data_IF_945927290242
#
_entry.id   IF_945927290242
#
_cell.length_a   1.000
_cell.length_b   1.000
_cell.length_c   1.000
_cell.angle_alpha   90.00
_cell.angle_beta   90.00
_cell.angle_gamma   90.00
#
_symmetry.space_group_name_H-M   'P 1'
#
loop_
_entity.id
_entity.type
_entity.pdbx_description
1 polymer ?
#
# COMPACT_ATOMS: atom_id res chain seq x y z
N UNK A 1 -8.08 15.61 16.71
CA UNK A 1 -7.50 14.63 15.60
C UNK A 1 -8.46 14.85 14.71
N UNK A 2 -9.68 14.36 14.97
CA UNK A 2 -10.15 14.05 13.38
C UNK A 2 -10.80 15.33 12.57
N UNK A 3 -11.47 16.35 13.52
CA UNK A 3 -12.03 17.51 13.28
C UNK A 3 -10.54 18.82 12.95
N UNK A 4 -9.60 18.19 13.70
CA UNK A 4 -8.59 18.99 13.10
C UNK A 4 -7.88 18.71 11.91
N UNK A 5 -8.22 17.36 11.25
CA UNK A 5 -7.61 17.16 10.00
C UNK A 5 -8.42 16.91 8.79
N UNK A 6 -9.82 17.84 8.94
CA UNK A 6 -11.24 17.88 7.99
C UNK A 6 -11.83 16.20 7.69
N UNK A 7 -11.33 15.21 8.41
CA UNK A 7 -11.93 14.20 8.33
C UNK A 7 -13.64 14.00 8.98
N UNK A 8 -14.21 14.97 9.86
CA UNK A 8 -15.46 14.89 10.68
C UNK A 8 -15.35 16.83 10.54
N UNK A 9 -16.88 16.63 9.87
CA UNK A 9 -17.43 18.36 10.29
C UNK A 9 -17.56 18.89 11.85
N UNK A 10 -17.76 19.69 11.88
CA UNK A 10 -18.21 20.92 13.20
C UNK A 10 -19.57 19.81 13.49
N UNK A 11 -20.24 19.50 12.75
CA UNK A 11 -21.85 18.78 13.39
C UNK A 11 -21.46 17.32 13.28
N UNK A 12 -20.48 16.63 13.28
CA UNK A 12 -20.07 15.38 14.10
C UNK A 12 -20.51 14.29 12.90
N UNK A 13 -20.65 15.05 11.66
CA UNK A 13 -20.46 14.02 10.07
C UNK A 13 -19.41 13.55 9.66
N UNK A 14 -18.68 12.42 9.22
CA UNK A 14 -17.85 12.19 8.73
C UNK A 14 -17.98 13.08 7.11
N UNK A 15 -16.76 13.37 7.04
CA UNK A 15 -16.40 14.31 5.61
C UNK A 15 -15.82 12.34 4.56
N UNK A 16 -15.96 12.59 3.43
CA UNK A 16 -15.68 11.43 2.42
C UNK A 16 -14.27 11.00 2.74
N UNK A 17 -13.11 11.77 2.84
CA UNK A 17 -11.48 11.55 3.33
C UNK A 17 -11.80 10.45 4.77
N UNK A 18 -12.62 11.02 5.66
CA UNK A 18 -13.11 10.50 7.04
C UNK A 18 -13.52 8.92 6.79
N UNK A 19 -14.31 8.87 5.82
CA UNK A 19 -14.42 7.41 5.53
C UNK A 19 -13.83 6.81 4.94
N UNK A 20 -12.84 6.81 4.06
CA UNK A 20 -11.30 6.19 3.62
C UNK A 20 -10.73 5.93 4.85
N UNK A 21 -10.88 6.93 5.84
CA UNK A 21 -9.75 6.65 6.83
C UNK A 21 -10.06 5.98 8.39
N UNK A 22 -11.61 5.57 7.81
CA UNK A 22 -12.45 4.81 8.91
C UNK A 22 -11.56 3.30 8.52
N UNK A 23 -11.47 2.53 10.04
CA UNK A 23 -10.80 1.40 9.72
C UNK A 23 -11.63 0.16 9.18
N UNK A 24 -12.78 0.44 8.62
CA UNK A 24 -13.65 -0.28 7.72
C UNK A 24 -13.95 0.70 6.53
N UNK A 25 -14.72 0.21 5.42
CA UNK A 25 -15.50 1.32 4.83
C UNK A 25 -15.77 0.20 3.40
N UNK A 26 -16.43 0.70 2.46
CA UNK A 26 -16.97 -0.20 1.18
C UNK A 26 -16.17 -0.31 0.00
N UNK A 27 -14.77 0.69 -0.13
CA UNK A 27 -13.94 0.78 -1.49
C UNK A 27 -13.28 -0.63 -1.50
N UNK A 28 -13.05 -0.67 -2.94
CA UNK A 28 -11.75 -0.88 -3.60
C UNK A 28 -10.55 -0.91 -3.13
N UNK A 29 -10.15 -1.26 -2.70
CA UNK A 29 -8.17 -1.27 -2.32
C UNK A 29 -7.17 -1.49 -3.21
N UNK A 30 -6.50 -2.26 -3.24
CA UNK A 30 -5.19 -2.38 -3.90
C UNK A 30 -4.90 -4.27 -3.71
N UNK A 31 -4.47 -4.31 -5.12
CA UNK A 31 -3.92 -5.88 -5.71
C UNK A 31 -2.72 -5.98 -6.02
N UNK A 32 -1.97 -6.55 -5.02
CA UNK A 32 -0.38 -6.62 -5.12
C UNK A 32 -0.50 -7.86 -5.40
N UNK A 33 0.66 -7.90 -6.79
CA UNK A 33 1.09 -9.19 -7.35
C UNK A 33 2.73 -9.76 -7.48
N UNK A 34 2.87 -10.47 -7.13
CA UNK A 34 4.62 -10.91 -7.02
C UNK A 34 4.55 -11.69 -8.23
N UNK A 35 5.31 -11.19 -9.29
CA UNK A 35 5.43 -12.35 -10.41
C UNK A 35 6.88 -12.84 -10.30
N UNK A 36 6.91 -13.83 -10.93
CA UNK A 36 7.70 -14.93 -11.44
C UNK A 36 8.82 -14.68 -12.21
N UNK A 37 9.22 -15.06 -13.48
CA UNK A 37 10.05 -14.98 -14.50
C UNK A 37 9.24 -14.30 -15.55
N UNK A 38 7.77 -14.02 -15.77
CA UNK A 38 7.28 -13.81 -16.51
C UNK A 38 5.57 -13.47 -15.76
N UNK A 39 4.29 -12.65 -16.43
CA UNK A 39 3.37 -12.29 -15.80
C UNK A 39 2.62 -13.41 -15.83
N UNK A 40 2.52 -14.45 -16.36
CA UNK A 40 1.60 -15.82 -16.03
C UNK A 40 1.96 -16.84 -14.77
N UNK A 41 3.49 -16.13 -14.50
CA UNK A 41 3.76 -17.09 -12.82
C UNK A 41 3.60 -16.14 -11.78
N UNK A 42 2.51 -15.96 -10.85
CA UNK A 42 2.19 -15.15 -9.87
C UNK A 42 2.64 -16.58 -8.61
N UNK A 43 3.80 -15.19 -7.61
CA UNK A 43 4.80 -16.39 -6.85
C UNK A 43 3.69 -15.81 -5.45
N UNK A 44 3.63 -14.43 -5.44
CA UNK A 44 2.08 -14.25 -4.56
C UNK A 44 1.13 -13.02 -5.15
N UNK A 45 -0.08 -13.08 -3.99
CA UNK A 45 -1.33 -12.10 -4.29
C UNK A 45 -1.62 -12.03 -3.64
N UNK A 46 -1.50 -10.66 -3.15
CA UNK A 46 -2.62 -10.13 -2.09
C UNK A 46 -3.47 -8.49 -2.05
N UNK A 47 -5.21 -9.19 -1.81
CA UNK A 47 -5.78 -8.38 -1.98
C UNK A 47 -5.68 -7.48 -0.84
N UNK A 48 -6.29 -6.08 -0.46
CA UNK A 48 -6.55 -5.41 0.76
C UNK A 48 -7.22 -4.43 0.37
N UNK A 49 -8.33 -4.96 0.89
CA UNK A 49 -9.56 -4.06 0.64
C UNK A 49 -10.72 -3.31 1.50
N UNK A 50 -11.66 -2.66 2.36
CA UNK A 50 -12.54 -2.13 2.72
C UNK A 50 -12.35 -1.80 4.13
N UNK A 51 -10.62 -1.51 4.29
CA UNK A 51 -10.25 -1.13 5.43
C UNK A 51 -9.71 0.75 5.31
N UNK A 52 -9.19 1.29 6.54
CA UNK A 52 -8.54 2.11 6.27
C UNK A 52 -7.61 2.55 5.43
N UNK A 53 -7.36 3.71 4.58
CA UNK A 53 -5.90 3.80 3.79
C UNK A 53 -4.85 3.91 4.06
N UNK A 54 -5.04 3.81 5.74
CA UNK A 54 -3.42 3.86 6.32
C UNK A 54 -2.98 2.44 6.28
N UNK A 55 -4.16 1.45 6.73
CA UNK A 55 -3.87 -0.28 7.08
C UNK A 55 -3.56 -0.62 5.51
N UNK A 56 -3.89 -0.51 4.47
CA UNK A 56 -3.81 -0.52 2.89
C UNK A 56 -2.70 -0.05 2.70
N UNK A 57 -1.86 0.99 3.17
CA UNK A 57 -0.39 2.00 2.86
C UNK A 57 0.31 0.73 3.43
N UNK A 58 0.15 0.74 4.80
CA UNK A 58 0.88 -0.39 5.54
C UNK A 58 1.61 -1.58 5.47
N UNK A 59 0.28 -2.39 4.87
CA UNK A 59 0.67 -3.58 4.07
C UNK A 59 1.23 -3.94 2.97
N UNK A 60 0.91 -2.75 1.90
CA UNK A 60 1.57 -2.81 1.38
C UNK A 60 2.75 -2.13 0.97
N UNK A 61 3.48 -1.46 2.21
CA UNK A 61 4.54 -1.73 2.43
C UNK A 61 5.38 -2.87 3.23
N UNK A 62 4.71 -3.53 3.96
CA UNK A 62 4.76 -4.91 4.39
C UNK A 62 5.08 -5.55 3.03
N UNK A 63 4.42 -6.10 2.12
CA UNK A 63 4.40 -6.71 1.17
C UNK A 63 6.20 -6.28 0.27
N UNK A 64 5.89 -5.23 -0.03
CA UNK A 64 7.44 -4.60 -0.13
C UNK A 64 8.34 -5.11 0.54
N UNK A 65 8.72 -5.17 1.79
CA UNK A 65 9.85 -5.77 2.73
C UNK A 65 9.69 -6.83 2.74
N UNK A 66 9.06 -7.52 2.14
CA UNK A 66 9.02 -9.28 1.95
C UNK A 66 9.55 -9.48 1.15
N UNK A 67 9.86 -9.03 -0.09
CA UNK A 67 10.06 -9.31 -1.32
C UNK A 67 11.39 -8.19 -1.94
N UNK A 68 11.51 -7.28 -1.76
CA UNK A 68 12.74 -6.48 -1.86
C UNK A 68 13.58 -5.95 -0.75
N UNK A 69 13.12 -6.29 0.29
CA UNK A 69 14.01 -5.98 1.57
C UNK A 69 15.38 -7.32 2.12
N UNK A 70 16.14 -7.38 1.80
CA UNK A 70 17.22 -8.52 2.20
C UNK A 70 18.28 -8.21 3.18
N UNK A 71 18.51 -9.14 4.05
CA UNK A 71 19.70 -9.00 4.85
C UNK A 71 20.97 -9.68 4.41
N UNK A 72 22.15 -8.95 4.28
CA UNK A 72 23.23 -9.94 3.93
C UNK A 72 24.23 -9.53 5.37
N UNK A 73 24.72 -11.17 5.31
CA UNK A 73 25.79 -10.73 6.24
C UNK A 73 26.82 -10.34 5.87
N UNK A 74 27.66 -9.48 5.90
CA UNK A 74 29.07 -9.50 5.45
C UNK A 74 29.89 -9.45 6.89
N UNK A 75 30.97 -10.43 7.12
CA UNK A 75 31.68 -10.91 8.21
C UNK A 75 30.54 -11.11 9.25
N UNK A 76 31.25 -9.85 10.46
CA UNK A 76 30.42 -9.39 11.55
C UNK A 76 29.42 -8.42 11.55
N UNK A 77 29.15 -8.10 10.28
CA UNK A 77 28.34 -7.03 10.14
C UNK A 77 27.12 -7.30 9.06
N UNK A 78 25.97 -7.05 9.76
CA UNK A 78 24.56 -7.60 9.27
C UNK A 78 24.19 -6.12 8.22
N UNK A 79 23.70 -6.32 6.53
CA UNK A 79 23.68 -4.89 5.88
C UNK A 79 22.25 -5.42 5.73
N UNK A 80 21.41 -4.10 5.99
CA UNK A 80 20.04 -4.45 4.95
C UNK A 80 20.78 -3.94 3.24
N UNK A 81 19.96 -4.43 2.59
CA UNK A 81 20.08 -4.83 1.06
C UNK A 81 18.64 -3.94 0.53
N UNK A 82 18.78 -2.90 0.26
CA UNK A 82 17.22 -2.67 -0.65
C UNK A 82 17.52 -2.87 -2.48
N UNK A 83 16.43 -3.64 -2.74
CA UNK A 83 16.58 -3.79 -4.43
C UNK A 83 16.41 -3.23 -4.85
N UNK A 84 14.59 -2.34 -4.64
CA UNK A 84 14.56 -1.07 -5.58
C UNK A 84 14.57 -0.03 -4.19
N UNK A 85 14.94 0.99 -4.19
CA UNK A 85 14.92 2.21 -3.08
C UNK A 85 13.08 2.31 -2.19
N UNK A 86 13.44 2.24 -1.13
CA UNK A 86 11.55 1.80 -0.28
C UNK A 86 11.10 3.08 -0.21
N UNK A 87 11.72 4.33 -0.50
CA UNK A 87 11.34 5.87 -0.58
C UNK A 87 10.81 5.73 -1.72
N UNK A 88 11.07 5.85 -2.61
CA UNK A 88 10.46 5.48 -4.47
C UNK A 88 8.97 4.73 -4.21
N UNK A 89 9.40 3.03 -3.75
CA UNK A 89 8.14 2.43 -3.45
C UNK A 89 7.24 3.15 -2.87
N UNK A 90 7.54 3.83 -1.66
CA UNK A 90 6.36 4.28 -0.71
C UNK A 90 5.96 5.69 -1.47
N UNK A 91 6.73 6.56 -2.07
CA UNK A 91 5.86 7.61 -3.06
C UNK A 91 5.30 7.17 -4.10
N UNK A 92 5.42 5.95 -4.96
CA UNK A 92 4.49 5.52 -6.03
C UNK A 92 3.70 5.07 -5.37
N UNK A 93 3.13 4.12 -3.82
CA UNK A 93 1.97 3.81 -3.60
C UNK A 93 1.01 5.01 -3.38
N UNK A 94 1.72 6.18 -2.43
CA UNK A 94 1.02 7.08 -1.71
C UNK A 94 0.19 8.00 -2.76
N UNK A 95 1.01 7.95 -3.64
CA UNK A 95 0.61 8.93 -5.31
C UNK A 95 -0.37 8.03 -5.56
N UNK A 96 -0.44 6.81 -5.72
CA UNK A 96 -1.72 5.55 -6.49
C UNK A 96 -2.87 6.10 -5.44
N UNK A 97 -2.87 5.57 -4.28
CA UNK A 97 -3.79 6.39 -3.27
C UNK A 97 -4.41 7.53 -3.40
N UNK A 98 -3.59 8.40 -2.99
CA UNK A 98 -4.04 10.21 -2.80
C UNK A 98 -5.00 10.76 -4.27
N UNK A 99 -4.04 10.19 -5.73
CA UNK A 99 -4.67 10.52 -6.95
C UNK A 99 -5.92 9.67 -7.03
N UNK A 100 -6.28 8.62 -6.52
CA UNK A 100 -7.13 7.37 -7.09
C UNK A 100 -8.64 8.21 -6.89
N UNK A 101 -9.52 7.50 -8.22
CA UNK A 101 -10.75 8.43 -8.31
C UNK A 101 -11.48 7.09 -7.32
N UNK A 102 -12.05 7.30 -6.39
CA UNK A 102 -12.25 6.43 -5.46
C UNK A 102 -14.19 5.69 -5.35
N UNK A 103 -14.63 6.44 -5.75
CA UNK A 103 -15.78 5.72 -6.56
C UNK A 103 -15.77 4.99 -7.86
N UNK A 104 -14.70 4.62 -8.37
CA UNK A 104 -14.54 3.71 -9.40
C UNK A 104 -14.20 2.05 -8.50
N UNK A 105 -15.24 1.15 -9.28
CA UNK A 105 -15.23 -0.03 -8.67
C UNK A 105 -13.93 -1.24 -9.29
N UNK A 106 -12.59 -0.09 -8.87
CA UNK A 106 -11.66 -1.26 -9.73
C UNK A 106 -10.14 -0.63 -8.61
N UNK A 107 -9.49 -1.92 -8.09
CA UNK A 107 -8.07 -2.02 -7.65
C UNK A 107 -7.31 -1.01 -7.90
N UNK A 108 -6.39 -0.33 -6.86
CA UNK A 108 -5.34 -0.23 -7.42
C UNK A 108 -4.37 -1.17 -7.97
N UNK A 109 -3.20 -1.62 -9.44
CA UNK A 109 -2.67 -2.59 -9.26
C UNK A 109 -1.28 -2.73 -9.06
N UNK A 110 -0.86 -2.97 -8.42
CA UNK A 110 0.77 -3.27 -8.58
C UNK A 110 1.43 -4.42 -8.91
N UNK A 111 1.73 -4.49 -10.00
CA UNK A 111 3.29 -5.65 -9.96
C UNK A 111 4.64 -5.25 -9.79
N UNK A 112 4.63 -6.44 -8.95
CA UNK A 112 6.17 -6.47 -8.12
C UNK A 112 7.01 -7.50 -9.29
N UNK A 113 8.03 -6.87 -9.67
CA UNK A 113 8.96 -7.91 -10.62
C UNK A 113 10.03 -8.37 -9.36
N UNK A 114 11.13 -9.22 -9.96
CA UNK A 114 12.64 -9.36 -9.63
C UNK A 114 13.23 -8.17 -10.54
N UNK A 115 14.38 -7.42 -9.99
CA UNK A 115 15.18 -6.55 -10.76
C UNK A 115 16.15 -7.92 -12.29
#
# INVERSE_FOLDING_TARGET
>A
MLITLGLREKDGRYTNAGVLFADKNDYRGIDLVKFGDNINVMLDRTQVEKVSILKLYQDALQKYRQYYLNEVIDGAYRRKNEQIPENAFREAIANAIVHRTWDVNAQIKVAMFAD
#
